data_IF_551396882764
#
_entry.id   IF_551396882764
#
_cell.length_a   1.000
_cell.length_b   1.000
_cell.length_c   1.000
_cell.angle_alpha   90.00
_cell.angle_beta   90.00
_cell.angle_gamma   90.00
#
_symmetry.space_group_name_H-M   'P 1'
#
loop_
_entity.id
_entity.type
_entity.pdbx_description
1 polymer ?
#
# COMPACT_ATOMS: atom_id res chain seq x y z
N UNK A 1 36.03 28.95 -46.79
CA UNK A 1 35.31 27.67 -47.48
C UNK A 1 37.26 26.61 -46.45
N UNK A 2 37.33 26.30 -45.62
CA UNK A 2 37.95 25.64 -45.20
C UNK A 2 37.06 24.37 -43.98
N UNK A 3 37.04 23.10 -44.47
CA UNK A 3 36.28 22.13 -44.03
C UNK A 3 37.54 21.39 -43.13
N UNK A 4 36.67 21.46 -42.15
CA UNK A 4 37.69 20.59 -40.73
C UNK A 4 36.98 19.52 -40.52
N UNK A 5 37.28 18.20 -40.73
CA UNK A 5 36.74 17.00 -40.50
C UNK A 5 37.99 16.21 -39.22
N UNK A 6 36.79 16.18 -38.10
CA UNK A 6 37.31 15.27 -36.99
C UNK A 6 37.34 14.38 -36.60
N UNK A 7 37.91 13.08 -36.86
CA UNK A 7 37.80 11.94 -37.01
C UNK A 7 37.69 11.23 -35.66
N UNK A 8 36.84 10.77 -34.99
CA UNK A 8 36.39 9.59 -34.08
C UNK A 8 37.78 8.64 -33.95
N UNK A 9 38.30 9.00 -32.38
CA UNK A 9 39.07 7.79 -31.93
C UNK A 9 38.50 6.93 -31.08
N UNK A 10 38.26 5.42 -31.55
CA UNK A 10 37.68 4.52 -30.96
C UNK A 10 38.74 3.97 -29.93
N UNK A 11 38.60 3.84 -28.76
CA UNK A 11 39.71 3.23 -27.70
C UNK A 11 38.62 2.06 -27.27
N UNK A 12 39.35 0.65 -27.92
CA UNK A 12 39.07 -0.68 -27.40
C UNK A 12 40.14 -0.85 -26.04
N UNK A 13 38.71 -0.96 -24.75
CA UNK A 13 39.74 -1.46 -23.55
C UNK A 13 39.44 -2.82 -23.52
N UNK A 14 40.84 -3.37 -23.59
CA UNK A 14 40.81 -4.70 -23.48
C UNK A 14 40.65 -5.05 -21.98
N UNK A 15 39.98 -5.59 -21.19
CA UNK A 15 39.93 -6.00 -19.57
C UNK A 15 40.72 -7.63 -19.45
N UNK A 16 42.06 -7.47 -18.67
CA UNK A 16 42.72 -8.71 -18.69
C UNK A 16 42.22 -9.33 -16.99
N UNK A 17 41.51 -10.37 -17.16
CA UNK A 17 40.95 -11.06 -16.39
C UNK A 17 42.39 -11.71 -15.45
N UNK A 18 42.52 -10.90 -14.34
CA UNK A 18 43.62 -12.04 -13.81
C UNK A 18 43.15 -13.17 -12.55
N UNK A 19 43.02 -14.36 -12.91
CA UNK A 19 43.03 -15.42 -11.99
C UNK A 19 44.05 -15.56 -10.54
N UNK A 20 43.40 -15.12 -9.63
CA UNK A 20 44.23 -15.38 -8.53
C UNK A 20 44.01 -16.81 -7.72
N UNK A 21 45.16 -17.67 -7.47
CA UNK A 21 45.22 -18.80 -6.91
C UNK A 21 44.77 -19.15 -5.63
N UNK A 22 43.82 -20.17 -5.25
CA UNK A 22 44.00 -20.63 -3.90
C UNK A 22 42.67 -20.35 -3.35
N UNK A 23 41.13 -20.67 -2.70
CA UNK A 23 40.51 -20.49 -1.71
C UNK A 23 40.71 -22.08 -1.62
N UNK A 24 40.73 -22.66 -0.27
CA UNK A 24 40.76 -23.89 0.22
C UNK A 24 39.53 -24.42 0.19
N UNK A 25 39.38 -25.94 -0.04
CA UNK A 25 38.23 -26.74 -0.21
C UNK A 25 37.80 -27.05 1.56
N UNK A 26 36.79 -26.61 1.68
CA UNK A 26 36.31 -27.18 3.27
C UNK A 26 35.51 -28.77 2.93
N UNK A 27 36.28 -29.45 3.51
CA UNK A 27 35.82 -31.11 3.10
C UNK A 27 34.40 -30.90 4.10
N UNK A 28 33.20 -31.51 3.84
CA UNK A 28 31.96 -32.11 4.57
C UNK A 28 32.16 -33.13 5.13
N UNK A 29 31.84 -33.33 6.35
CA UNK A 29 31.99 -34.65 6.94
C UNK A 29 31.18 -35.94 6.43
N UNK A 30 31.65 -36.82 6.40
CA UNK A 30 30.86 -38.07 5.75
C UNK A 30 29.68 -38.65 6.33
N UNK A 31 28.56 -39.07 6.22
CA UNK A 31 27.87 -39.79 6.70
C UNK A 31 28.38 -40.98 7.59
N UNK A 32 28.12 -41.08 8.49
CA UNK A 32 28.18 -42.90 9.01
C UNK A 32 27.35 -44.01 8.35
N UNK A 33 27.76 -44.99 7.99
CA UNK A 33 27.27 -46.29 7.62
C UNK A 33 26.26 -46.75 8.28
N UNK A 34 24.71 -46.85 8.25
CA UNK A 34 24.11 -47.92 8.33
C UNK A 34 23.31 -48.04 9.72
N UNK A 35 22.12 -47.68 9.98
CA UNK A 35 21.42 -48.11 10.79
C UNK A 35 20.05 -48.45 10.11
N UNK A 36 19.28 -49.96 10.51
CA UNK A 36 18.96 -50.61 9.76
C UNK A 36 16.80 -49.88 9.40
N UNK A 37 16.45 -50.53 8.80
CA UNK A 37 15.51 -51.11 8.23
C UNK A 37 14.72 -51.48 9.52
N UNK A 38 13.64 -50.87 10.54
CA UNK A 38 13.07 -51.59 11.39
C UNK A 38 11.69 -51.53 10.89
N UNK A 39 11.01 -52.09 10.23
CA UNK A 39 9.78 -52.14 10.07
C UNK A 39 8.95 -52.08 10.93
N UNK A 40 7.90 -50.19 10.92
CA UNK A 40 6.91 -50.25 11.43
C UNK A 40 5.70 -51.08 11.10
N UNK A 41 5.22 -51.46 12.47
CA UNK A 41 3.52 -52.37 11.81
C UNK A 41 2.55 -51.64 11.68
N UNK A 42 1.40 -51.72 10.86
CA UNK A 42 0.57 -51.23 9.89
C UNK A 42 -0.36 -50.63 11.32
N UNK A 43 -0.09 -49.29 11.71
CA UNK A 43 -0.99 -48.66 12.73
C UNK A 43 -2.59 -48.63 11.61
N UNK A 44 -3.23 -49.41 12.54
CA UNK A 44 -5.11 -49.52 12.30
C UNK A 44 -5.66 -48.28 11.66
N UNK A 45 -6.08 -47.76 10.77
CA UNK A 45 -6.86 -47.18 10.24
C UNK A 45 -8.00 -47.24 11.13
N UNK A 46 -8.12 -46.97 12.39
CA UNK A 46 -9.51 -46.54 13.45
C UNK A 46 -10.32 -45.44 12.49
N UNK A 47 -10.96 -46.02 11.13
CA UNK A 47 -12.41 -44.91 10.76
C UNK A 47 -13.16 -43.98 11.80
N UNK A 48 -12.82 -42.79 11.81
CA UNK A 48 -13.30 -42.08 12.75
C UNK A 48 -14.96 -42.23 12.29
N UNK A 49 -15.75 -42.79 13.43
CA UNK A 49 -17.21 -42.61 12.89
C UNK A 49 -17.35 -41.05 12.54
N UNK A 50 -18.70 -40.68 11.66
CA UNK A 50 -18.92 -39.50 11.40
C UNK A 50 -19.73 -39.15 13.07
N UNK A 51 -19.99 -38.02 13.15
CA UNK A 51 -20.83 -37.33 14.47
C UNK A 51 -21.96 -37.39 14.19
N UNK A 52 -22.73 -38.66 15.14
CA UNK A 52 -24.03 -38.29 14.89
C UNK A 52 -24.81 -37.21 15.24
N UNK A 53 -25.71 -36.77 14.07
CA UNK A 53 -26.35 -35.61 14.27
C UNK A 53 -27.01 -35.49 15.86
N UNK A 54 -27.22 -36.37 16.40
CA UNK A 54 -27.49 -35.68 18.37
C UNK A 54 -26.75 -35.38 18.80
N UNK A 55 -25.21 -35.27 18.41
CA UNK A 55 -24.05 -34.81 19.47
C UNK A 55 -24.12 -32.96 18.88
N UNK A 56 -24.85 -32.21 18.11
CA UNK A 56 -24.80 -31.19 18.46
C UNK A 56 -25.42 -30.29 19.27
N UNK A 57 -24.12 -29.33 20.17
CA UNK A 57 -24.03 -28.64 21.25
C UNK A 57 -25.69 -28.23 21.07
N UNK A 58 -26.45 -28.50 22.31
CA UNK A 58 -27.78 -27.99 22.63
C UNK A 58 -27.64 -26.32 22.18
N UNK A 59 -28.31 -25.46 21.75
CA UNK A 59 -28.77 -23.95 22.00
C UNK A 59 -28.20 -23.40 23.37
N UNK A 60 -26.40 -23.13 22.72
CA UNK A 60 -26.40 -22.43 23.68
C UNK A 60 -27.59 -20.94 24.04
N UNK A 61 -27.91 -21.25 25.24
CA UNK A 61 -29.09 -19.76 24.87
C UNK A 61 -28.07 -18.60 25.07
N UNK A 62 -27.78 -17.75 23.77
CA UNK A 62 -27.34 -16.25 24.03
C UNK A 62 -28.08 -15.58 25.05
N UNK A 63 -27.53 -15.54 26.13
CA UNK A 63 -27.59 -14.56 27.30
C UNK A 63 -28.12 -13.71 26.10
N UNK A 64 -28.67 -13.06 25.80
CA UNK A 64 -29.48 -11.94 25.19
C UNK A 64 -29.27 -10.53 26.14
N UNK A 65 -29.11 -11.36 27.64
CA UNK A 65 -28.32 -9.56 28.62
C UNK A 65 -26.72 -9.44 28.02
N UNK A 66 -26.20 -10.19 27.10
CA UNK A 66 -24.64 -9.65 27.10
C UNK A 66 -24.68 -9.06 26.13
N UNK A 67 -25.75 -9.40 24.85
CA UNK A 67 -25.98 -8.86 23.73
C UNK A 67 -26.34 -7.34 23.65
N UNK A 68 -27.12 -7.34 25.06
CA UNK A 68 -28.15 -5.84 25.01
C UNK A 68 -27.24 -5.06 25.84
N UNK A 69 -26.66 -5.92 26.57
CA UNK A 69 -25.40 -4.39 27.53
C UNK A 69 -23.98 -4.25 26.69
N UNK A 70 -23.94 -4.49 25.19
CA UNK A 70 -22.42 -3.77 24.59
C UNK A 70 -23.17 -2.37 24.37
N UNK A 71 -22.20 -1.36 25.71
CA UNK A 71 -22.36 -0.07 25.15
C UNK A 71 -22.48 0.24 23.96
N UNK A 72 -23.29 1.41 23.70
CA UNK A 72 -23.36 1.99 22.16
C UNK A 72 -21.66 2.98 21.72
N UNK A 73 -21.44 2.39 20.64
CA UNK A 73 -20.30 2.92 20.11
C UNK A 73 -20.68 4.29 19.49
N UNK A 74 -19.90 5.42 20.17
CA UNK A 74 -20.06 6.39 19.45
C UNK A 74 -18.79 7.29 18.26
N UNK A 75 -18.26 8.24 17.58
CA UNK A 75 -18.06 7.91 16.82
C UNK A 75 -16.77 8.99 17.68
N UNK A 76 -15.35 8.74 17.39
CA UNK A 76 -14.19 8.87 18.37
C UNK A 76 -14.02 7.70 19.37
N UNK A 77 -15.04 6.87 19.79
CA UNK A 77 -14.48 5.71 20.21
C UNK A 77 -13.62 4.52 19.69
N UNK A 78 -12.35 3.99 20.57
CA UNK A 78 -11.87 2.83 19.88
C UNK A 78 -12.03 1.79 20.26
N UNK A 79 -12.42 0.74 20.09
CA UNK A 79 -12.78 -0.89 20.06
C UNK A 79 -11.69 -1.49 19.61
N UNK A 80 -11.37 -2.74 20.02
CA UNK A 80 -11.07 -3.64 19.40
C UNK A 80 -11.60 -4.66 18.54
N UNK A 81 -11.39 -4.81 17.78
CA UNK A 81 -11.79 -5.46 16.86
C UNK A 81 -11.84 -7.22 16.80
N UNK A 82 -12.70 -8.04 17.37
CA UNK A 82 -12.89 -9.46 17.80
C UNK A 82 -12.34 -10.26 16.54
N UNK A 83 -12.43 -9.76 14.94
CA UNK A 83 -12.11 -10.65 13.86
C UNK A 83 -10.83 -10.80 13.87
N UNK A 84 -10.27 -8.73 13.44
CA UNK A 84 -8.96 -8.80 13.15
C UNK A 84 -7.46 -8.71 14.28
N UNK A 85 -8.11 -8.81 15.57
CA UNK A 85 -7.39 -8.28 17.03
C UNK A 85 -7.24 -6.87 16.81
N UNK A 86 -7.28 -6.01 16.36
CA UNK A 86 -6.75 -4.74 15.95
C UNK A 86 -7.97 -3.61 16.59
N UNK A 87 -7.09 -2.56 16.97
CA UNK A 87 -8.03 -1.52 17.20
C UNK A 87 -8.22 -0.83 15.79
N UNK A 88 -9.65 -0.30 16.34
CA UNK A 88 -10.31 0.50 14.93
C UNK A 88 -10.63 1.56 15.74
N UNK A 89 -11.19 2.85 14.83
CA UNK A 89 -12.27 3.82 15.54
C UNK A 89 -13.41 4.18 15.14
N UNK A 90 -13.71 4.17 15.58
CA UNK A 90 -15.24 4.83 15.07
C UNK A 90 -15.65 6.15 14.46
N UNK A 91 -16.12 5.74 13.15
CA UNK A 91 -16.05 6.99 12.68
C UNK A 91 -17.42 7.55 12.43
N UNK A 92 -18.32 8.66 11.97
CA UNK A 92 -19.59 9.09 11.76
C UNK A 92 -19.23 8.85 10.57
N UNK A 93 -20.40 8.29 9.74
CA UNK A 93 -20.71 8.09 8.72
C UNK A 93 -19.80 7.26 7.61
N UNK A 94 -19.85 6.11 8.14
CA UNK A 94 -18.67 5.28 7.38
C UNK A 94 -18.62 5.05 5.99
N UNK A 95 -19.94 5.13 5.21
CA UNK A 95 -19.96 4.91 4.16
C UNK A 95 -19.34 6.32 3.68
N UNK A 96 -19.81 7.14 3.90
CA UNK A 96 -19.32 8.70 3.27
C UNK A 96 -17.71 8.84 3.72
N UNK A 97 -17.04 7.94 4.52
CA UNK A 97 -15.65 8.29 4.43
C UNK A 97 -15.13 7.77 3.56
N UNK A 98 -13.66 7.98 3.28
CA UNK A 98 -12.70 7.55 2.42
C UNK A 98 -11.11 7.63 3.69
N UNK A 99 -10.96 5.95 3.57
CA UNK A 99 -9.54 6.24 4.21
C UNK A 99 -8.31 6.40 3.34
N UNK A 100 -7.42 7.19 3.51
CA UNK A 100 -6.54 8.06 2.53
C UNK A 100 -5.37 7.46 3.34
N UNK A 101 -4.76 6.64 2.61
CA UNK A 101 -3.57 6.39 3.31
C UNK A 101 -2.03 7.08 2.28
N UNK A 102 -1.65 7.95 3.05
CA UNK A 102 -0.67 8.86 2.28
C UNK A 102 0.63 9.22 3.18
N UNK A 103 1.65 10.56 2.44
CA UNK A 103 2.77 11.11 2.88
C UNK A 103 2.35 11.98 3.27
N UNK A 104 3.72 13.28 3.18
CA UNK A 104 3.45 14.44 3.15
C UNK A 104 2.67 15.15 2.17
N UNK A 105 2.57 14.37 1.05
CA UNK A 105 1.54 14.75 -0.21
C UNK A 105 -0.30 14.81 0.60
N UNK A 106 -0.39 13.79 1.03
CA UNK A 106 -1.55 13.46 1.62
C UNK A 106 -2.06 14.79 3.17
N UNK A 107 -0.48 14.75 3.98
CA UNK A 107 -1.09 15.13 5.47
C UNK A 107 -1.51 16.21 5.19
N UNK A 108 -1.39 17.55 4.80
CA UNK A 108 -1.59 18.99 4.71
C UNK A 108 -3.54 18.33 5.08
N UNK A 109 -4.13 19.27 5.39
CA UNK A 109 -5.56 19.37 5.73
C UNK A 109 -6.23 19.78 4.09
N UNK A 110 -5.45 20.38 3.37
CA UNK A 110 -5.81 21.31 1.69
C UNK A 110 -4.47 19.96 1.18
N UNK A 111 -3.98 19.23 1.24
CA UNK A 111 -3.00 18.29 0.94
C UNK A 111 -4.14 17.70 -0.89
N UNK A 112 -3.56 17.59 -1.92
CA UNK A 112 -4.21 17.07 -3.05
C UNK A 112 -5.20 16.11 -3.16
N UNK A 113 -4.66 15.13 -2.74
CA UNK A 113 -5.25 13.75 -2.52
C UNK A 113 -6.62 14.15 -1.70
N UNK A 114 -6.31 14.65 -0.59
CA UNK A 114 -7.92 15.40 0.49
C UNK A 114 -8.88 16.19 -0.19
N UNK A 115 -8.05 16.95 -1.40
CA UNK A 115 -9.23 17.97 -2.46
C UNK A 115 -9.87 16.93 -3.02
N UNK A 116 -9.19 16.38 -3.65
CA UNK A 116 -9.87 15.24 -4.62
C UNK A 116 -10.94 14.79 -3.85
N UNK A 117 -10.70 13.70 -3.08
CA UNK A 117 -11.13 12.92 -2.33
C UNK A 117 -12.96 14.19 -1.43
N UNK A 118 -12.83 14.99 -1.18
CA UNK A 118 -13.28 16.04 -0.60
C UNK A 118 -14.36 16.53 -1.59
N UNK A 119 -14.05 16.69 -3.20
CA UNK A 119 -14.80 17.19 -4.59
C UNK A 119 -15.71 16.00 -4.73
N UNK A 120 -15.26 14.72 -4.21
CA UNK A 120 -16.21 13.39 -4.00
C UNK A 120 -17.23 13.50 -2.95
N UNK A 121 -17.32 14.52 -2.66
CA UNK A 121 -18.32 14.49 -1.16
C UNK A 121 -17.68 13.44 0.15
N UNK A 122 -16.30 12.83 0.15
CA UNK A 122 -16.15 12.05 1.05
C UNK A 122 -15.44 13.00 2.52
N UNK A 123 -15.83 12.62 3.61
CA UNK A 123 -15.25 12.62 4.90
C UNK A 123 -13.41 12.04 4.95
N UNK A 124 -12.92 12.16 4.93
CA UNK A 124 -11.76 11.61 4.67
C UNK A 124 -10.87 11.05 6.20
N UNK A 125 -10.84 10.13 6.55
CA UNK A 125 -9.72 9.52 7.39
C UNK A 125 -8.57 9.20 7.41
N UNK A 126 -7.86 9.87 7.65
CA UNK A 126 -5.67 10.01 6.95
C UNK A 126 -5.25 9.01 7.89
N UNK A 127 -4.44 8.16 7.74
CA UNK A 127 -3.52 6.93 7.74
C UNK A 127 -1.85 7.11 6.85
N UNK A 128 -1.41 7.72 8.00
CA UNK A 128 -0.07 8.03 7.07
C UNK A 128 0.77 9.40 8.00
N UNK A 129 1.98 9.62 7.45
CA UNK A 129 3.11 10.44 8.08
C UNK A 129 3.55 11.16 6.83
N UNK A 130 3.81 12.34 7.09
CA UNK A 130 5.11 13.15 6.49
C UNK A 130 6.27 12.18 6.19
N UNK A 131 6.98 11.77 5.05
CA UNK A 131 8.56 10.84 4.92
C UNK A 131 8.05 9.43 4.74
N UNK A 132 6.73 9.09 4.68
CA UNK A 132 6.42 7.54 5.28
C UNK A 132 6.25 7.34 3.63
N UNK A 133 6.47 6.12 3.65
CA UNK A 133 5.85 5.50 2.49
C UNK A 133 5.75 3.98 2.36
N UNK A 134 5.73 3.20 0.64
CA UNK A 134 5.48 1.78 0.89
C UNK A 134 6.88 0.67 1.26
N UNK A 135 8.06 1.41 1.70
CA UNK A 135 9.02 1.06 2.98
C UNK A 135 9.56 1.94 3.73
N UNK A 136 9.33 3.26 3.33
CA UNK A 136 9.77 3.89 3.82
C UNK A 136 8.89 4.34 5.63
N UNK A 137 9.79 4.88 6.21
CA UNK A 137 9.47 4.89 7.78
C UNK A 137 10.31 6.32 7.71
N UNK A 138 9.32 6.91 8.62
CA UNK A 138 10.23 8.54 9.39
C UNK A 138 10.77 8.78 11.18
N UNK A 139 10.85 7.04 11.38
CA UNK A 139 11.33 7.00 12.69
C UNK A 139 10.33 7.13 14.08
N UNK A 140 9.04 8.27 13.46
CA UNK A 140 7.92 7.62 14.58
C UNK A 140 6.98 6.69 14.44
N UNK A 141 6.49 6.81 12.59
CA UNK A 141 5.69 6.00 12.08
C UNK A 141 6.42 5.37 10.93
N UNK A 142 6.08 3.82 11.13
CA UNK A 142 6.25 2.78 10.44
C UNK A 142 6.08 3.64 8.97
N UNK A 143 6.65 2.44 8.04
CA UNK A 143 6.21 2.43 6.43
C UNK A 143 4.60 1.56 6.50
N UNK A 144 3.77 1.84 5.17
CA UNK A 144 2.54 1.49 5.17
C UNK A 144 1.89 0.61 5.67
N UNK A 145 2.36 -0.96 5.42
CA UNK A 145 2.17 -2.32 6.14
C UNK A 145 2.62 -1.95 7.45
N UNK A 146 3.78 -1.77 7.58
CA UNK A 146 3.98 -1.94 9.22
C UNK A 146 3.79 -0.93 10.04
N UNK A 147 3.02 -0.11 9.35
CA UNK A 147 2.32 0.99 10.58
C UNK A 147 0.61 0.36 10.98
N UNK A 148 0.32 -0.30 9.89
CA UNK A 148 -0.98 -0.62 9.68
C UNK A 148 -1.02 -2.32 10.27
N UNK A 149 0.20 -3.25 10.61
CA UNK A 149 0.63 -4.22 11.15
C UNK A 149 0.49 -3.94 12.77
N UNK A 150 1.40 -2.65 13.17
CA UNK A 150 1.38 -2.49 14.37
C UNK A 150 0.32 -1.56 15.09
N UNK A 151 -0.54 -0.78 14.27
CA UNK A 151 -1.31 0.24 15.07
C UNK A 151 -1.13 1.63 15.17
N UNK A 152 0.12 2.29 14.57
CA UNK A 152 0.73 3.12 14.65
C UNK A 152 -0.65 4.32 13.93
N UNK A 153 -1.49 3.69 12.92
CA UNK A 153 -2.53 4.67 12.60
C UNK A 153 -4.06 3.33 12.99
N UNK A 154 -4.92 3.90 13.26
CA UNK A 154 -6.32 3.43 13.25
C UNK A 154 -7.30 3.20 12.02
N UNK A 155 -7.45 1.92 11.91
CA UNK A 155 -8.43 2.39 10.58
C UNK A 155 -9.96 2.11 11.47
N UNK A 156 -10.82 2.72 10.36
CA UNK A 156 -12.23 3.04 10.41
C UNK A 156 -12.83 1.82 11.03
N UNK A 157 -13.95 1.79 11.53
CA UNK A 157 -14.99 0.31 11.71
C UNK A 157 -16.31 0.22 10.90
N UNK A 158 -16.66 -0.52 10.50
CA UNK A 158 -17.48 -0.93 9.86
C UNK A 158 -17.05 -0.98 8.10
N UNK A 159 -17.53 -0.24 7.19
CA UNK A 159 -17.29 -0.66 6.06
C UNK A 159 -17.34 0.72 5.26
N UNK A 160 -15.62 1.48 4.85
CA UNK A 160 -15.59 2.86 4.01
C UNK A 160 -16.15 2.96 2.99
N UNK A 161 -16.50 3.91 2.28
CA UNK A 161 -16.64 4.04 0.90
C UNK A 161 -15.98 4.40 -0.23
N UNK A 162 -14.76 4.37 0.34
CA UNK A 162 -13.19 4.43 -0.60
C UNK A 162 -12.39 4.33 0.18
N UNK A 163 -11.36 3.49 -0.71
CA UNK A 163 -10.00 3.01 0.33
C UNK A 163 -8.67 4.24 -0.89
N UNK A 164 -8.13 4.74 -0.39
CA UNK A 164 -7.10 5.67 -1.72
C UNK A 164 -5.65 5.27 -0.66
N UNK A 165 -4.70 4.66 -1.46
CA UNK A 165 -3.35 4.35 -1.27
C UNK A 165 -2.47 5.17 -2.54
N UNK A 166 -1.90 6.60 -1.80
CA UNK A 166 -0.94 7.55 -2.41
C UNK A 166 -0.17 7.45 -1.60
N UNK A 167 1.37 7.33 -2.91
CA UNK A 167 3.03 7.74 -2.50
C UNK A 167 3.67 6.59 -3.47
N UNK A 168 5.04 6.29 -3.11
CA UNK A 168 6.23 5.99 -3.34
C UNK A 168 7.40 7.35 -3.35
N UNK A 169 7.23 8.19 -3.23
CA UNK A 169 8.04 9.43 -3.62
C UNK A 169 9.22 9.60 -2.23
N UNK A 170 8.73 8.81 -0.70
CA UNK A 170 10.02 8.84 -0.28
C UNK A 170 10.75 7.42 -0.27
N UNK A 171 9.79 6.58 -1.42
CA UNK A 171 10.75 5.06 -1.21
C UNK A 171 11.89 5.31 -2.76
N UNK A 172 10.97 6.20 -3.76
CA UNK A 172 12.30 6.78 -4.66
C UNK A 172 13.30 7.43 -4.05
N UNK A 173 13.13 8.39 -3.44
CA UNK A 173 14.24 9.58 -2.62
C UNK A 173 15.00 8.55 -1.87
N UNK A 174 14.82 7.35 -1.12
CA UNK A 174 16.09 6.75 -0.06
C UNK A 174 15.74 5.74 -1.08
N UNK A 175 16.10 5.57 -2.24
CA UNK A 175 16.66 4.34 -3.16
C UNK A 175 16.09 2.79 -2.94
N UNK A 176 14.93 3.46 -2.71
CA UNK A 176 14.84 1.93 -2.20
C UNK A 176 13.87 0.65 -3.53
N UNK A 177 14.35 -0.46 -3.43
CA UNK A 177 14.61 -1.59 -4.78
C UNK A 177 13.03 -2.03 -5.14
N UNK A 178 12.85 -2.52 -6.23
CA UNK A 178 11.29 -2.65 -6.84
C UNK A 178 11.14 -3.89 -6.01
N UNK A 179 11.84 -4.78 -5.90
CA UNK A 179 10.92 -6.43 -4.85
C UNK A 179 10.58 -5.18 -3.69
N UNK A 180 11.23 -4.84 -2.70
CA UNK A 180 10.88 -4.14 -1.59
C UNK A 180 9.72 -3.42 -1.69
N UNK A 181 9.76 -2.19 -2.61
CA UNK A 181 8.01 -1.79 -2.67
C UNK A 181 7.16 -2.81 -2.85
N UNK A 182 7.55 -3.18 -4.14
CA UNK A 182 5.97 -4.46 -4.48
C UNK A 182 5.94 -5.16 -3.28
N UNK A 183 6.62 -6.47 -2.42
CA UNK A 183 6.38 -6.81 -1.29
C UNK A 183 5.68 -5.96 -0.51
N UNK A 184 5.75 -4.73 -0.32
CA UNK A 184 5.18 -3.97 0.80
C UNK A 184 3.71 -3.61 0.25
N UNK A 185 3.74 -3.15 -0.83
CA UNK A 185 3.10 -3.22 -1.66
C UNK A 185 1.54 -3.90 -1.61
N UNK A 186 1.85 -5.14 -2.54
CA UNK A 186 1.20 -6.32 -1.90
C UNK A 186 0.61 -6.72 -0.76
N UNK A 187 1.64 -6.74 0.31
CA UNK A 187 1.18 -7.22 1.65
C UNK A 187 -0.01 -6.22 1.89
N UNK A 188 0.61 -4.94 1.75
CA UNK A 188 -0.83 -3.58 2.61
C UNK A 188 -1.83 -3.85 1.64
N UNK A 189 -1.85 -4.01 0.06
CA UNK A 189 -3.18 -4.07 -0.40
C UNK A 189 -3.84 -5.71 0.08
N UNK A 190 -3.49 -6.49 0.12
CA UNK A 190 -3.67 -7.55 0.38
C UNK A 190 -4.59 -7.66 2.10
N UNK A 191 -4.06 -6.67 2.98
CA UNK A 191 -4.53 -6.21 4.00
C UNK A 191 -5.74 -5.50 4.24
N UNK A 192 -5.60 -4.85 3.37
CA UNK A 192 -6.81 -3.63 3.16
C UNK A 192 -7.85 -4.62 2.73
N UNK A 193 -7.80 -5.24 1.83
CA UNK A 193 -8.95 -6.54 0.91
C UNK A 193 -9.24 -7.18 1.99
N UNK A 194 -8.62 -8.12 2.57
CA UNK A 194 -9.36 -8.88 3.92
C UNK A 194 -10.21 -8.05 5.14
N UNK A 195 -9.89 -6.71 5.11
CA UNK A 195 -10.35 -6.13 6.47
C UNK A 195 -11.69 -5.58 5.49
N UNK A 196 -11.58 -5.03 4.47
CA UNK A 196 -12.82 -4.57 3.84
C UNK A 196 -12.95 -4.72 2.24
N UNK A 197 -13.58 -6.34 2.28
CA UNK A 197 -13.78 -6.98 0.87
C UNK A 197 -14.42 -6.07 -0.06
N UNK A 198 -15.65 -5.40 0.72
CA UNK A 198 -16.39 -4.79 -0.32
C UNK A 198 -16.21 -3.60 -1.02
N UNK A 199 -14.62 -2.67 -0.23
CA UNK A 199 -14.62 -1.37 -0.48
C UNK A 199 -13.66 -1.22 -1.63
N UNK A 200 -14.26 -0.59 -2.26
CA UNK A 200 -13.14 -0.28 -3.76
C UNK A 200 -11.51 0.33 -3.42
N UNK A 201 -11.09 -0.28 -3.30
CA UNK A 201 -8.99 0.54 -3.54
C UNK A 201 -9.16 0.83 -4.54
N UNK A 202 -8.04 2.45 -4.67
CA UNK A 202 -7.65 2.99 -5.68
C UNK A 202 -5.99 3.49 -5.17
N UNK A 203 -5.04 2.89 -5.97
CA UNK A 203 -3.66 3.06 -5.95
C UNK A 203 -3.40 4.90 -6.59
N UNK A 204 -2.82 5.53 -6.02
CA UNK A 204 -2.41 6.78 -6.65
C UNK A 204 -1.02 6.86 -6.69
N UNK A 205 0.06 6.73 -7.82
CA UNK A 205 1.09 6.92 -7.88
C UNK A 205 1.76 8.48 -7.79
N UNK A 206 3.42 8.13 -8.04
CA UNK A 206 4.23 8.89 -7.10
C UNK A 206 3.88 10.28 -8.61
N UNK A 207 3.85 11.60 -7.79
CA UNK A 207 3.95 12.69 -8.25
C UNK A 207 5.05 12.93 -8.97
N UNK A 208 5.62 13.27 -10.29
CA UNK A 208 6.60 13.65 -11.06
C UNK A 208 6.92 14.10 -12.50
N UNK A 209 8.00 14.34 -12.80
CA UNK A 209 7.93 15.03 -13.92
C UNK A 209 7.40 14.06 -15.57
N UNK A 210 7.37 12.73 -15.28
CA UNK A 210 7.74 12.66 -16.30
C UNK A 210 8.79 11.42 -16.65
N UNK A 211 9.15 10.17 -17.52
CA UNK A 211 10.40 9.86 -17.39
C UNK A 211 11.60 10.27 -17.99
N UNK A 212 10.56 11.14 -19.70
CA UNK A 212 11.79 11.86 -20.72
C UNK A 212 11.90 13.55 -20.12
N UNK A 213 11.56 13.54 -19.11
CA UNK A 213 11.62 15.31 -18.27
C UNK A 213 12.21 15.58 -17.24
N UNK A 214 12.85 14.39 -16.94
CA UNK A 214 13.99 13.87 -15.52
C UNK A 214 13.27 13.40 -14.33
N UNK A 215 12.32 13.18 -14.51
CA UNK A 215 11.39 12.47 -13.58
C UNK A 215 12.02 11.16 -12.63
N UNK A 216 12.96 10.56 -13.46
CA UNK A 216 14.33 9.99 -12.75
C UNK A 216 13.57 8.31 -11.95
N UNK A 217 13.68 8.40 -11.11
CA UNK A 217 13.54 6.96 -10.27
C UNK A 217 12.02 7.31 -9.58
N UNK A 218 11.43 8.14 -9.53
CA UNK A 218 10.24 8.67 -9.08
C UNK A 218 9.07 8.47 -10.12
N UNK A 219 9.16 8.68 -11.45
CA UNK A 219 8.57 7.92 -12.56
C UNK A 219 8.56 6.57 -12.70
N UNK A 220 9.70 6.16 -12.42
CA UNK A 220 9.78 3.96 -12.42
C UNK A 220 8.83 3.85 -11.16
N UNK A 221 8.99 4.43 -10.39
CA UNK A 221 8.12 3.90 -9.36
C UNK A 221 6.82 4.19 -9.18
N UNK A 222 6.30 5.12 -9.94
CA UNK A 222 4.89 5.54 -10.50
C UNK A 222 4.63 4.39 -11.47
N UNK A 223 5.12 3.90 -12.73
CA UNK A 223 4.93 3.17 -12.93
C UNK A 223 5.20 1.12 -12.84
N UNK A 224 6.08 1.26 -11.60
CA UNK A 224 5.98 0.01 -10.63
C UNK A 224 4.91 -0.18 -9.96
N UNK A 225 3.97 1.14 -9.47
CA UNK A 225 2.75 0.83 -8.70
C UNK A 225 1.95 0.91 -9.70
N UNK A 226 1.99 1.14 -10.88
CA UNK A 226 0.87 0.86 -11.90
C UNK A 226 0.75 -0.67 -12.51
N UNK A 227 2.16 -1.19 -12.36
CA UNK A 227 2.16 -2.88 -12.34
C UNK A 227 1.27 -3.50 -11.43
N UNK A 228 1.74 -2.80 -10.09
CA UNK A 228 1.20 -3.77 -8.81
C UNK A 228 -0.20 -3.61 -8.66
N UNK A 229 -0.47 -2.48 -9.12
CA UNK A 229 -2.16 -2.39 -9.25
C UNK A 229 -3.01 -3.28 -10.44
N UNK A 230 -2.45 -3.16 -11.79
CA UNK A 230 -2.64 -4.02 -12.35
C UNK A 230 -2.94 -5.35 -11.88
N UNK A 231 -1.99 -6.06 -11.54
CA UNK A 231 -1.30 -7.66 -11.09
C UNK A 231 -2.50 -7.73 -9.48
N UNK A 232 -2.71 -6.55 -8.92
CA UNK A 232 -3.68 -6.80 -7.42
C UNK A 232 -5.18 -6.30 -8.26
N UNK A 233 -5.25 -6.00 -9.70
CA UNK A 233 -6.69 -5.48 -10.03
C UNK A 233 -7.27 -4.66 -9.04
N UNK A 234 -6.42 -3.12 -8.92
CA UNK A 234 -7.11 -2.38 -7.96
C UNK A 234 -7.03 -1.43 -9.35
N UNK A 235 -7.56 -0.45 -9.00
CA UNK A 235 -7.84 0.74 -10.06
C UNK A 235 -6.42 2.01 -9.81
N UNK A 236 -5.59 2.22 -10.76
CA UNK A 236 -4.70 3.11 -10.68
C UNK A 236 -4.33 4.11 -11.31
N UNK A 237 -4.37 5.26 -10.60
CA UNK A 237 -3.80 6.88 -11.02
C UNK A 237 -2.40 6.97 -11.16
N UNK A 238 -1.57 7.19 -12.41
CA UNK A 238 -0.35 7.51 -12.45
C UNK A 238 -0.69 9.11 -12.33
N UNK A 239 0.23 9.37 -11.40
CA UNK A 239 0.88 11.25 -11.57
C UNK A 239 2.19 11.09 -11.83
N UNK A 240 2.99 10.29 -12.56
CA UNK A 240 4.15 10.29 -12.81
C UNK A 240 4.45 10.70 -13.49
N UNK A 241 3.83 11.77 -14.74
CA UNK A 241 3.75 13.02 -15.30
C UNK A 241 3.69 14.20 -15.05
N UNK A 242 2.63 14.15 -14.12
CA UNK A 242 1.72 15.91 -13.96
C UNK A 242 2.75 17.07 -13.86
N UNK A 243 3.41 16.88 -13.44
CA UNK A 243 4.02 18.11 -13.20
C UNK A 243 4.43 18.88 -14.50
N UNK A 244 4.87 18.01 -15.05
CA UNK A 244 5.06 18.10 -17.03
C UNK A 244 4.10 18.64 -17.34
N UNK A 245 3.03 17.24 -17.63
CA UNK A 245 1.41 17.56 -18.88
C UNK A 245 1.17 18.96 -18.28
N UNK A 246 0.97 19.01 -16.79
CA UNK A 246 0.17 20.04 -16.47
C UNK A 246 0.85 21.46 -16.16
N UNK A 247 1.75 21.73 -16.49
CA UNK A 247 2.82 22.60 -16.19
C UNK A 247 2.64 23.44 -14.97
N UNK A 248 3.17 22.00 -13.68
CA UNK A 248 3.01 22.25 -12.27
C UNK A 248 4.16 22.83 -11.72
N UNK A 249 4.94 22.54 -12.29
CA UNK A 249 6.23 22.82 -11.83
C UNK A 249 6.78 24.32 -10.72
N UNK A 250 5.77 25.22 -11.57
CA UNK A 250 6.01 26.22 -11.06
C UNK A 250 5.39 26.52 -9.58
N UNK A 251 4.50 25.39 -9.36
CA UNK A 251 4.43 25.93 -8.29
C UNK A 251 5.13 24.55 -7.25
N UNK A 252 6.03 24.15 -7.33
CA UNK A 252 6.53 23.66 -6.32
C UNK A 252 7.07 24.80 -5.28
N UNK A 253 7.26 24.32 -4.10
CA UNK A 253 7.55 25.14 -3.26
C UNK A 253 8.95 24.67 -2.88
N UNK A 254 9.33 23.51 -2.73
CA UNK A 254 10.70 22.97 -2.44
C UNK A 254 10.94 22.07 -3.65
N UNK A 255 11.72 21.03 -3.80
CA UNK A 255 11.54 20.15 -4.69
C UNK A 255 10.53 18.77 -4.94
N UNK A 256 9.86 18.62 -3.83
CA UNK A 256 9.11 17.44 -3.96
C UNK A 256 7.11 18.41 -3.62
N UNK A 257 7.58 19.08 -2.45
CA UNK A 257 5.61 19.98 -2.47
C UNK A 257 5.47 21.21 -3.25
N UNK A 258 3.95 20.84 -3.07
CA UNK A 258 3.31 22.06 -3.76
C UNK A 258 3.18 23.01 -2.62
N UNK A 259 3.05 24.37 -3.41
CA UNK A 259 2.52 25.06 -3.27
C UNK A 259 0.95 25.04 -2.58
N UNK A 260 0.17 26.27 -2.33
CA UNK A 260 -1.39 26.05 -1.91
C UNK A 260 -2.01 25.99 -3.30
N UNK A 261 -1.55 26.49 -4.31
CA UNK A 261 -2.30 26.69 -5.68
C UNK A 261 -2.05 25.56 -6.42
N UNK A 262 -0.25 25.15 -6.55
CA UNK A 262 -0.17 23.52 -6.75
C UNK A 262 -1.13 22.33 -6.13
N UNK A 263 -1.22 22.54 -4.91
CA UNK A 263 -2.41 21.63 -3.99
C UNK A 263 -3.58 21.84 -4.79
N UNK A 264 -4.13 23.15 -4.85
CA UNK A 264 -5.55 22.86 -5.63
C UNK A 264 -5.91 22.77 -6.82
N UNK A 265 -4.97 22.64 -7.71
CA UNK A 265 -4.40 22.40 -9.13
C UNK A 265 -4.76 20.87 -9.32
N UNK A 266 -3.79 20.20 -8.65
CA UNK A 266 -3.64 18.45 -8.58
C UNK A 266 -4.77 18.47 -7.81
N UNK A 267 -5.32 18.56 -6.75
CA UNK A 267 -6.63 18.56 -6.57
C UNK A 267 -7.87 18.01 -7.35
N UNK A 268 -7.55 19.57 -8.08
CA UNK A 268 -8.71 19.31 -9.20
C UNK A 268 -8.52 18.29 -10.39
N UNK A 269 -6.97 18.03 -11.04
CA UNK A 269 -6.82 16.95 -11.90
C UNK A 269 -7.51 15.61 -11.44
N UNK A 270 -6.94 15.36 -10.34
CA UNK A 270 -7.15 14.30 -9.37
C UNK A 270 -8.69 13.78 -9.04
N UNK A 271 -9.60 14.63 -8.74
CA UNK A 271 -10.43 14.91 -8.86
C UNK A 271 -11.48 13.80 -9.96
N UNK A 272 -10.73 15.06 -11.39
CA UNK A 272 -11.27 14.61 -12.69
C UNK A 272 -11.00 13.44 -12.87
N UNK A 273 -9.96 12.91 -12.67
CA UNK A 273 -9.35 11.42 -13.59
C UNK A 273 -10.41 10.45 -12.55
N UNK A 274 -10.56 10.18 -10.92
CA UNK A 274 -11.34 9.89 -10.18
C UNK A 274 -12.87 9.17 -10.97
N UNK A 275 -13.12 10.60 -11.42
CA UNK A 275 -14.38 10.61 -12.17
C UNK A 275 -14.41 9.86 -13.56
N UNK A 276 -13.38 10.32 -14.19
CA UNK A 276 -13.12 9.69 -15.35
C UNK A 276 -13.27 7.84 -15.51
N UNK A 277 -12.45 7.07 -13.98
CA UNK A 277 -12.43 6.36 -14.10
C UNK A 277 -13.67 5.21 -13.28
N UNK A 278 -14.71 6.57 -12.72
CA UNK A 278 -16.14 5.56 -12.22
C UNK A 278 -15.87 5.58 -10.70
N UNK A 279 -14.70 6.23 -9.78
CA UNK A 279 -13.80 5.91 -9.14
C UNK A 279 -15.80 6.62 -8.03
N UNK A 280 -16.32 5.46 -7.36
CA UNK A 280 -18.24 5.97 -7.00
C UNK A 280 -17.54 7.99 -5.82
N UNK A 281 -18.47 8.38 -5.78
CA UNK A 281 -18.84 9.43 -4.94
C UNK A 281 -19.47 9.19 -3.63
N UNK A 282 -18.96 10.05 -2.55
CA UNK A 282 -19.90 9.49 -1.28
C UNK A 282 -21.11 9.44 -1.48
N UNK A 283 -21.83 8.31 -0.77
CA UNK A 283 -23.57 8.16 -0.87
C UNK A 283 -24.31 9.76 -0.35
N UNK A 284 -24.64 10.40 -1.10
CA UNK A 284 -25.60 11.53 0.06
C UNK A 284 -26.31 10.97 1.37
N UNK A 285 -26.08 12.14 2.38
CA UNK A 285 -26.53 11.87 3.06
C UNK A 285 -28.20 11.71 2.66
N UNK A 286 -28.64 10.51 3.11
CA UNK A 286 -30.21 10.53 3.08
C UNK A 286 -30.98 11.66 4.25
N UNK A 287 -31.90 12.02 3.80
CA UNK A 287 -32.75 12.88 4.32
C UNK A 287 -32.73 12.35 6.00
N UNK A 288 -32.28 13.04 7.26
CA UNK A 288 -32.56 12.36 8.59
C UNK A 288 -33.92 11.94 8.68
#
# INVERSE_FOLDING_TARGET
MRVVTRAAVLALAAGVVLVGPGQPVVDLPEDPPGAGTESMPPALLRAAAAPRLDDAPHSTDIDLSEVLHRPALFPGDIYRNPVFGRREVVVANVRSTAILIGDSQSEPVDGWPRRALAGLGYNVHFCGYGGTGFTAANGKIGNYIDALERGDWLLPAGTPGLIVVEGGGNDAARGASDAQIAANANRLIQALKARYPATQIVMVGTLARGAQNGGGRRSQVDGLLGDIAARQKVTFVSAGDWLTKYNLTQHLADSVHMDAEGRKQLGGILERRFRELQVPAAPSAGPS
#
